data_IF_344126150463
#
_entry.id   IF_344126150463
#
_cell.length_a   1.000
_cell.length_b   1.000
_cell.length_c   1.000
_cell.angle_alpha   90.00
_cell.angle_beta   90.00
_cell.angle_gamma   90.00
#
_symmetry.space_group_name_H-M   'P 1'
#
loop_
_entity.id
_entity.type
_entity.pdbx_description
1 polymer ?
#
# COMPACT_ATOMS: atom_id res chain seq x y z
N UNK A 1 3.89 33.40 3.99
CA UNK A 1 3.05 32.93 5.50
C UNK A 1 2.20 31.91 5.22
N UNK A 2 2.60 31.15 6.66
CA UNK A 2 1.73 29.78 6.67
C UNK A 2 0.14 30.05 7.30
N UNK A 3 -1.18 29.54 6.47
CA UNK A 3 -2.23 29.71 7.06
C UNK A 3 -2.44 28.97 7.92
N UNK A 4 -2.14 29.14 9.22
CA UNK A 4 -2.97 28.33 10.70
C UNK A 4 -4.07 27.80 10.18
N UNK A 5 -4.37 26.59 10.06
CA UNK A 5 -5.86 26.17 10.09
C UNK A 5 -6.58 25.79 11.79
N UNK A 6 -7.17 26.88 11.03
CA UNK A 6 -7.73 27.66 12.69
C UNK A 6 -8.85 26.54 12.67
N UNK A 7 -9.01 26.10 14.31
CA UNK A 7 -10.36 25.41 14.87
C UNK A 7 -11.44 25.97 14.42
N UNK A 8 -12.23 25.40 13.32
CA UNK A 8 -13.72 25.56 13.44
C UNK A 8 -14.46 24.59 14.26
N UNK A 9 -14.98 25.56 15.16
CA UNK A 9 -15.77 26.04 15.95
C UNK A 9 -17.03 24.91 16.08
N UNK A 10 -16.97 24.18 17.94
CA UNK A 10 -17.82 23.05 18.35
C UNK A 10 -19.11 23.66 18.54
N UNK A 11 -19.71 24.97 17.46
CA UNK A 11 -20.73 25.31 17.39
C UNK A 11 -21.45 25.65 16.26
N UNK A 12 -21.58 24.55 15.35
CA UNK A 12 -22.20 24.48 14.50
C UNK A 12 -23.66 24.74 14.75
N UNK A 13 -24.16 25.63 14.57
CA UNK A 13 -26.11 25.87 14.79
C UNK A 13 -26.41 25.25 13.59
N UNK A 14 -27.43 24.07 13.38
CA UNK A 14 -28.08 23.53 12.59
C UNK A 14 -28.61 24.07 11.80
N UNK A 15 -27.72 24.61 10.82
CA UNK A 15 -28.06 24.85 9.32
C UNK A 15 -28.08 23.91 8.47
N UNK A 16 -29.15 23.70 7.22
CA UNK A 16 -29.51 22.84 6.66
C UNK A 16 -28.18 21.69 6.07
N UNK A 17 -27.49 22.85 5.49
CA UNK A 17 -25.87 22.29 4.70
C UNK A 17 -25.34 21.66 5.32
N UNK A 18 -24.85 21.19 6.82
CA UNK A 18 -24.10 20.37 7.83
C UNK A 18 -24.61 19.46 8.31
N UNK A 19 -25.97 19.15 8.11
CA UNK A 19 -26.60 18.46 9.05
C UNK A 19 -25.79 16.70 8.60
N UNK A 20 -25.08 16.44 7.56
CA UNK A 20 -24.77 15.01 7.83
C UNK A 20 -23.52 15.21 8.26
N UNK A 21 -22.47 16.00 8.53
CA UNK A 21 -21.31 15.95 8.78
C UNK A 21 -21.65 15.90 10.61
N UNK A 22 -22.50 16.43 10.95
CA UNK A 22 -23.03 16.35 12.58
C UNK A 22 -23.76 15.48 12.77
N UNK A 23 -24.44 14.62 11.84
CA UNK A 23 -25.10 12.89 11.82
C UNK A 23 -23.81 12.08 11.95
N UNK A 24 -22.75 12.10 11.04
CA UNK A 24 -21.75 11.55 11.17
C UNK A 24 -20.44 11.66 12.69
N UNK A 25 -20.68 12.75 12.60
CA UNK A 25 -20.05 13.00 14.33
C UNK A 25 -20.98 12.60 15.45
N UNK A 26 -22.05 12.66 15.45
CA UNK A 26 -22.72 11.81 16.57
C UNK A 26 -22.32 10.02 16.50
N UNK A 27 -22.79 9.87 15.52
CA UNK A 27 -22.88 8.39 14.80
C UNK A 27 -20.97 7.97 15.52
N UNK A 28 -20.09 8.56 15.15
CA UNK A 28 -18.69 8.11 15.57
C UNK A 28 -18.47 8.45 17.21
N UNK A 29 -18.72 9.72 17.51
CA UNK A 29 -18.75 9.34 18.99
C UNK A 29 -19.62 8.49 20.07
N UNK A 30 -21.09 8.21 19.69
CA UNK A 30 -21.62 7.35 20.08
C UNK A 30 -20.88 5.72 19.71
N UNK A 31 -20.18 5.18 19.44
CA UNK A 31 -19.83 4.38 18.39
C UNK A 31 -19.24 3.73 19.82
N UNK A 32 -19.69 2.23 19.95
CA UNK A 32 -19.87 1.34 21.48
C UNK A 32 -19.08 -0.39 20.59
N UNK A 33 -18.70 -0.26 19.30
CA UNK A 33 -18.30 -1.83 18.64
C UNK A 33 -17.45 -1.35 17.64
N UNK A 34 -16.36 -2.35 17.89
CA UNK A 34 -15.39 -2.47 16.51
C UNK A 34 -16.00 -2.16 14.98
N UNK A 35 -16.58 -3.01 14.94
CA UNK A 35 -17.48 -2.79 13.84
C UNK A 35 -18.07 -2.15 13.25
N UNK A 36 -18.46 -1.79 13.89
CA UNK A 36 -19.60 -0.09 13.64
C UNK A 36 -18.52 1.09 13.30
N UNK A 37 -17.59 1.34 14.08
CA UNK A 37 -16.08 2.09 14.19
C UNK A 37 -15.71 1.72 12.54
N UNK A 38 -15.01 0.26 12.38
CA UNK A 38 -14.71 -0.02 10.92
C UNK A 38 -15.57 0.65 9.89
N UNK A 39 -17.44 0.46 10.14
CA UNK A 39 -18.48 0.89 8.60
C UNK A 39 -18.20 2.35 9.00
N UNK A 40 -18.26 3.07 9.65
CA UNK A 40 -18.39 4.61 9.84
C UNK A 40 -17.10 5.56 9.56
N UNK A 41 -15.91 4.48 9.64
CA UNK A 41 -14.24 5.15 8.63
C UNK A 41 -14.43 4.75 7.55
N UNK A 42 -14.94 3.89 7.53
CA UNK A 42 -15.00 3.66 5.27
C UNK A 42 -15.63 4.88 5.00
N UNK A 43 -16.97 4.79 5.59
CA UNK A 43 -17.94 5.63 5.11
C UNK A 43 -17.25 7.25 5.26
N UNK A 44 -17.01 7.30 6.34
CA UNK A 44 -15.87 8.79 6.24
C UNK A 44 -14.94 8.73 5.10
N UNK A 45 -14.54 7.68 4.80
CA UNK A 45 -12.96 7.67 3.36
C UNK A 45 -13.78 7.90 2.54
N UNK A 46 -15.14 7.47 2.33
CA UNK A 46 -15.75 7.12 0.66
C UNK A 46 -16.46 7.93 0.37
N UNK A 47 -16.68 9.11 1.47
CA UNK A 47 -17.10 10.65 1.12
C UNK A 47 -16.21 11.66 1.06
N UNK A 48 -15.01 11.27 1.12
CA UNK A 48 -14.12 12.19 1.05
C UNK A 48 -14.08 13.11 2.29
N UNK A 49 -14.50 12.90 3.33
CA UNK A 49 -14.11 13.86 4.49
C UNK A 49 -13.13 14.11 5.25
N UNK A 50 -12.70 15.41 5.25
CA UNK A 50 -11.40 15.79 5.50
C UNK A 50 -11.54 16.34 6.68
N UNK A 51 -12.45 16.55 7.53
CA UNK A 51 -12.26 17.28 8.76
C UNK A 51 -11.88 16.27 9.61
N UNK A 52 -10.32 17.05 10.12
CA UNK A 52 -9.95 16.56 11.50
C UNK A 52 -10.56 16.16 12.61
N UNK A 53 -11.68 16.89 12.95
CA UNK A 53 -12.32 16.01 14.09
C UNK A 53 -12.42 15.30 14.53
N UNK A 54 -13.24 15.24 13.34
CA UNK A 54 -13.99 13.43 12.91
C UNK A 54 -13.26 12.58 12.82
N UNK A 55 -11.46 12.19 12.44
CA UNK A 55 -10.83 11.78 12.11
C UNK A 55 -9.78 11.66 13.11
N UNK A 56 -10.06 12.97 14.47
CA UNK A 56 -9.27 12.33 15.71
C UNK A 56 -10.09 11.96 16.55
N UNK A 57 -11.65 12.15 16.19
CA UNK A 57 -12.54 10.92 17.35
C UNK A 57 -12.18 9.19 17.19
N UNK A 58 -12.33 9.13 15.24
CA UNK A 58 -12.21 7.89 15.10
C UNK A 58 -10.96 7.45 15.08
N UNK A 59 -9.70 8.11 15.56
CA UNK A 59 -8.48 7.73 15.97
C UNK A 59 -8.78 7.26 17.62
N UNK A 60 -9.58 7.98 18.31
CA UNK A 60 -9.84 7.90 19.55
C UNK A 60 -10.50 6.76 19.70
N UNK A 61 -11.74 6.30 18.83
CA UNK A 61 -12.36 4.73 19.65
C UNK A 61 -11.37 3.97 18.82
N UNK A 62 -10.58 4.01 17.86
CA UNK A 62 -9.73 2.88 17.54
C UNK A 62 -8.89 2.25 18.47
N UNK A 63 -8.67 3.19 19.55
CA UNK A 63 -7.83 2.86 20.81
C UNK A 63 -8.44 2.09 21.61
N UNK A 64 -9.83 2.95 21.63
CA UNK A 64 -10.62 2.23 22.71
C UNK A 64 -11.12 0.75 22.24
N UNK A 65 -11.25 0.85 21.07
CA UNK A 65 -12.24 -0.60 20.82
C UNK A 65 -11.00 -1.63 19.56
N UNK A 66 -9.96 -1.15 19.62
CA UNK A 66 -9.24 -2.21 19.19
C UNK A 66 -9.03 -4.02 19.33
N UNK A 67 -9.43 -4.27 20.17
CA UNK A 67 -9.20 -5.92 21.03
C UNK A 67 -10.82 -5.94 20.12
N UNK A 68 -12.05 -5.75 19.60
CA UNK A 68 -12.54 -6.15 18.80
C UNK A 68 -12.33 -6.07 17.83
N UNK A 69 -11.98 -5.43 16.97
CA UNK A 69 -11.75 -5.38 15.98
C UNK A 69 -10.97 -6.58 14.89
N UNK A 70 -11.15 -6.98 13.92
CA UNK A 70 -10.22 -7.85 13.44
C UNK A 70 -9.20 -7.54 12.67
N UNK A 71 -8.24 -8.35 12.06
CA UNK A 71 -6.48 -7.74 11.45
C UNK A 71 -7.02 -7.07 9.90
N UNK A 72 -8.11 -7.23 9.29
CA UNK A 72 -8.67 -6.84 8.57
C UNK A 72 -9.10 -5.24 8.63
N UNK A 73 -10.25 -5.13 9.57
CA UNK A 73 -10.14 -4.31 9.90
C UNK A 73 -9.01 -3.08 10.29
N UNK A 74 -8.64 -3.51 11.23
CA UNK A 74 -7.04 -2.89 11.71
C UNK A 74 -6.21 -2.07 10.48
N UNK A 75 -5.58 -3.24 9.67
CA UNK A 75 -4.91 -2.94 8.61
C UNK A 75 -5.97 -2.10 8.03
N UNK A 76 -7.32 -1.91 8.02
CA UNK A 76 -7.55 -1.07 6.88
C UNK A 76 -7.89 0.33 7.38
N UNK A 77 -8.57 0.56 8.24
CA UNK A 77 -8.67 1.67 9.32
C UNK A 77 -7.15 2.46 9.37
N UNK A 78 -5.79 1.76 9.89
CA UNK A 78 -5.10 2.08 9.55
C UNK A 78 -4.76 3.11 8.13
N UNK A 79 -4.46 2.24 7.06
CA UNK A 79 -4.44 2.84 5.82
C UNK A 79 -5.40 3.75 5.46
N UNK A 80 -6.80 3.91 6.12
CA UNK A 80 -7.24 5.02 6.00
C UNK A 80 -7.04 6.63 6.05
N UNK A 81 -6.25 6.53 7.46
CA UNK A 81 -5.27 7.68 8.16
C UNK A 81 -4.78 7.67 6.75
N UNK A 82 -3.57 6.29 6.34
CA UNK A 82 -2.97 7.46 5.14
C UNK A 82 -3.40 8.01 3.78
N UNK A 83 -4.74 7.48 3.73
CA UNK A 83 -5.62 8.10 2.72
C UNK A 83 -6.11 8.78 2.59
N UNK A 84 -6.72 9.69 3.80
CA UNK A 84 -6.75 11.06 3.78
C UNK A 84 -5.63 12.00 4.26
N UNK A 85 -4.38 11.50 4.16
CA UNK A 85 -3.12 11.91 4.56
C UNK A 85 -3.46 12.75 6.02
N UNK A 86 -3.55 12.33 7.14
CA UNK A 86 -3.42 12.77 8.74
C UNK A 86 -1.97 12.73 8.49
N UNK A 87 -0.95 13.33 8.78
CA UNK A 87 0.18 13.46 8.94
C UNK A 87 0.57 13.58 10.85
N UNK A 88 0.40 12.35 10.88
CA UNK A 88 0.89 12.11 12.34
C UNK A 88 1.42 10.69 13.11
N UNK A 89 2.56 10.98 13.14
CA UNK A 89 3.40 9.51 12.89
C UNK A 89 2.95 9.25 14.50
N UNK A 90 2.74 9.81 15.34
CA UNK A 90 1.89 8.50 16.67
C UNK A 90 0.85 7.83 16.64
N UNK A 91 0.12 8.40 15.14
CA UNK A 91 -1.30 7.09 15.09
C UNK A 91 -0.30 5.56 14.60
N UNK A 92 0.73 5.67 14.21
CA UNK A 92 1.67 4.25 13.63
C UNK A 92 2.16 4.15 14.55
N UNK A 93 2.83 4.65 15.43
CA UNK A 93 3.43 4.54 16.65
C UNK A 93 3.20 3.47 17.06
N UNK A 94 1.78 4.31 17.55
CA UNK A 94 0.54 3.41 18.91
C UNK A 94 0.17 2.69 18.22
N UNK A 95 0.15 2.05 16.88
CA UNK A 95 -0.22 0.83 16.34
C UNK A 95 0.56 -0.20 16.21
N UNK A 96 1.86 -0.02 16.32
CA UNK A 96 2.41 -1.24 16.36
C UNK A 96 2.46 -2.26 17.23
N UNK A 97 2.07 -1.60 18.29
CA UNK A 97 1.84 -3.46 19.41
C UNK A 97 0.23 -4.22 19.19
N UNK A 98 -0.50 -3.37 19.19
CA UNK A 98 -2.26 -3.69 18.37
C UNK A 98 -1.72 -5.15 17.13
N UNK A 99 -0.63 -4.11 16.44
CA UNK A 99 -0.62 -5.26 14.68
C UNK A 99 0.08 -6.90 15.63
N UNK A 100 1.51 -6.11 16.18
CA UNK A 100 2.37 -7.28 16.46
C UNK A 100 1.49 -8.23 17.60
N UNK A 101 0.78 -7.90 18.06
CA UNK A 101 -0.16 -8.80 19.03
C UNK A 101 -1.25 -10.17 18.20
N UNK A 102 -1.38 -9.74 16.90
CA UNK A 102 -2.20 -10.69 16.35
C UNK A 102 -1.77 -10.23 14.86
N UNK A 103 -0.23 -10.45 14.59
CA UNK A 103 0.58 -10.33 13.18
C UNK A 103 0.41 -11.41 12.47
N UNK A 104 0.28 -12.68 13.44
CA UNK A 104 0.46 -14.42 12.79
C UNK A 104 -1.15 -14.37 12.21
N UNK A 105 -2.30 -13.58 12.46
CA UNK A 105 -3.31 -13.87 12.03
C UNK A 105 -3.78 -13.08 10.63
N UNK A 106 -3.02 -11.91 9.93
CA UNK A 106 -3.31 -11.07 9.19
C UNK A 106 -3.32 -11.89 7.73
N UNK A 107 -3.62 -11.23 6.77
CA UNK A 107 -3.44 -12.07 5.23
C UNK A 107 -2.29 -10.87 4.98
N UNK A 108 -1.64 -11.93 3.35
CA UNK A 108 -0.81 -11.15 2.69
C UNK A 108 -1.34 -9.32 2.40
N UNK A 109 -2.99 -9.73 2.18
CA UNK A 109 -3.51 -7.99 1.65
C UNK A 109 -3.62 -7.23 2.72
N UNK A 110 -3.71 -7.68 3.97
CA UNK A 110 -3.64 -6.88 5.34
C UNK A 110 -2.33 -6.11 5.24
N UNK A 111 -1.05 -7.29 5.24
CA UNK A 111 0.15 -7.29 5.87
C UNK A 111 0.77 -5.72 4.55
N UNK A 112 0.17 -6.05 3.16
CA UNK A 112 0.74 -4.86 2.25
C UNK A 112 0.32 -4.01 2.88
N UNK A 113 -1.08 -3.80 3.38
CA UNK A 113 -1.52 -2.44 3.65
C UNK A 113 -1.32 -1.97 4.76
N UNK A 114 -0.48 -2.74 5.69
CA UNK A 114 0.07 -2.02 6.45
C UNK A 114 1.59 -1.78 6.03
N UNK A 115 2.43 -2.39 5.02
CA UNK A 115 3.81 -1.86 5.17
C UNK A 115 3.37 -0.81 3.44
N UNK A 116 2.21 -0.38 2.71
CA UNK A 116 2.29 1.12 2.53
C UNK A 116 1.78 2.01 3.37
N UNK A 117 1.10 1.96 4.47
CA UNK A 117 0.85 2.80 5.74
C UNK A 117 1.84 3.45 6.26
N UNK A 118 2.88 2.43 7.07
CA UNK A 118 4.04 2.75 7.23
C UNK A 118 5.18 3.75 7.00
N UNK A 119 5.19 3.13 5.16
CA UNK A 119 6.39 3.64 4.64
C UNK A 119 5.73 4.93 3.84
N UNK A 120 4.73 5.24 4.54
CA UNK A 120 4.42 6.70 3.63
C UNK A 120 4.92 7.58 4.22
N UNK A 121 4.99 8.42 5.17
CA UNK A 121 5.45 9.55 5.79
C UNK A 121 6.95 9.48 6.10
N UNK A 122 7.81 8.35 5.87
CA UNK A 122 9.45 8.38 5.99
C UNK A 122 9.52 8.32 7.03
N UNK A 123 8.80 8.48 8.42
CA UNK A 123 9.57 8.30 9.75
C UNK A 123 8.85 6.66 10.02
N UNK A 124 10.24 5.50 9.58
CA UNK A 124 9.71 4.54 9.74
C UNK A 124 10.89 3.57 10.79
N UNK A 125 9.70 3.03 11.65
CA UNK A 125 10.50 1.89 12.66
C UNK A 125 11.06 0.62 12.06
N UNK A 126 12.80 0.81 11.81
CA UNK A 126 13.06 -0.33 10.78
C UNK A 126 12.93 -2.00 11.81
N UNK A 127 13.06 -1.97 13.28
CA UNK A 127 12.30 -3.06 13.59
C UNK A 127 11.10 -3.58 13.58
N UNK A 128 10.16 -2.90 13.63
CA UNK A 128 8.70 -3.41 13.36
C UNK A 128 8.63 -3.35 11.81
N UNK A 129 9.57 -3.24 10.73
CA UNK A 129 9.37 -3.56 9.51
C UNK A 129 10.16 -4.70 9.56
N UNK A 130 11.23 -5.31 9.97
CA UNK A 130 11.98 -6.68 10.06
C UNK A 130 10.69 -7.42 10.62
N UNK A 131 9.77 -7.28 11.50
CA UNK A 131 9.09 -8.57 11.94
C UNK A 131 7.73 -8.41 11.03
N UNK A 132 7.08 -7.77 10.37
CA UNK A 132 6.44 -7.66 9.41
C UNK A 132 6.96 -8.11 8.32
N UNK A 133 8.44 -8.88 7.98
CA UNK A 133 9.04 -9.33 7.03
C UNK A 133 9.09 -10.37 7.29
N UNK A 134 8.98 -10.71 8.22
CA UNK A 134 9.19 -12.75 8.85
C UNK A 134 7.69 -13.04 8.93
N UNK A 135 7.01 -12.14 9.42
CA UNK A 135 5.28 -12.56 8.68
C UNK A 135 4.91 -12.77 7.72
N UNK A 136 5.41 -12.10 6.53
CA UNK A 136 5.24 -11.79 5.17
C UNK A 136 5.83 -13.44 4.89
N UNK A 137 7.04 -13.60 5.39
CA UNK A 137 7.92 -14.73 4.71
C UNK A 137 7.44 -16.01 5.26
N UNK A 138 6.75 -16.03 6.70
CA UNK A 138 6.10 -17.37 7.57
C UNK A 138 4.85 -17.84 6.35
N UNK A 139 4.06 -16.18 6.20
CA UNK A 139 3.01 -17.06 5.69
C UNK A 139 3.12 -17.24 4.31
N UNK A 140 4.13 -16.68 3.37
CA UNK A 140 4.74 -17.72 2.30
C UNK A 140 4.72 -18.89 2.00
N UNK A 141 5.96 -19.03 3.18
CA UNK A 141 6.38 -21.03 3.61
C UNK A 141 4.94 -21.58 3.97
N UNK A 142 4.37 -21.35 4.74
CA UNK A 142 3.31 -21.71 4.54
C UNK A 142 1.93 -22.02 3.38
N UNK A 143 1.96 -21.54 2.63
CA UNK A 143 1.18 -21.38 1.28
C UNK A 143 1.87 -21.87 0.18
N UNK A 144 3.20 -21.49 -0.17
CA UNK A 144 4.16 -21.50 -0.91
C UNK A 144 3.79 -23.21 -2.10
N UNK A 145 3.43 -24.18 -1.72
CA UNK A 145 3.21 -25.55 -2.44
C UNK A 145 1.61 -25.22 -3.07
N UNK A 146 0.91 -24.13 -2.88
CA UNK A 146 0.01 -23.74 -3.37
C UNK A 146 0.01 -22.82 -4.80
N UNK A 147 0.73 -22.27 -5.00
CA UNK A 147 1.10 -20.96 -6.26
C UNK A 147 0.63 -21.64 -7.74
N UNK A 148 1.02 -23.01 -7.66
CA UNK A 148 0.47 -23.29 -9.01
C UNK A 148 -1.48 -23.52 -9.49
N UNK A 149 -1.63 -23.72 -7.94
CA UNK A 149 -2.96 -23.54 -7.98
C UNK A 149 -3.95 -22.65 -7.82
N UNK A 150 -3.59 -21.16 -8.05
CA UNK A 150 -4.42 -20.09 -8.30
C UNK A 150 -5.09 -19.82 -8.91
N UNK A 151 -6.48 -19.47 -8.95
CA UNK A 151 -6.80 -18.83 -10.16
C UNK A 151 -6.23 -17.59 -10.32
N UNK A 152 -6.71 -17.07 -11.69
CA UNK A 152 -6.40 -15.70 -12.47
C UNK A 152 -6.58 -14.49 -10.98
N UNK A 153 -7.51 -14.79 -10.59
CA UNK A 153 -8.51 -13.94 -9.62
C UNK A 153 -7.59 -13.46 -8.53
N UNK A 154 -7.25 -14.69 -8.10
CA UNK A 154 -6.39 -14.61 -6.81
C UNK A 154 -4.94 -14.68 -6.80
N UNK A 155 -4.44 -14.86 -8.14
CA UNK A 155 -3.05 -15.11 -8.56
C UNK A 155 -2.54 -13.18 -8.31
N UNK A 156 -4.14 -12.43 -9.14
CA UNK A 156 -3.53 -10.89 -9.40
C UNK A 156 -3.91 -10.03 -7.54
N UNK A 157 -4.20 -10.96 -7.23
CA UNK A 157 -4.51 -10.02 -5.80
C UNK A 157 -3.18 -10.71 -5.15
N UNK A 158 -2.90 -11.59 -4.80
CA UNK A 158 -1.50 -11.97 -4.05
C UNK A 158 -0.32 -11.22 -4.92
N UNK A 159 -0.20 -11.14 -6.28
CA UNK A 159 0.59 -10.40 -6.58
C UNK A 159 0.34 -8.76 -6.49
N UNK A 160 -0.65 -8.15 -6.43
CA UNK A 160 -0.76 -6.48 -6.08
C UNK A 160 -0.12 -6.48 -4.63
N UNK A 161 -0.43 -7.45 -3.83
CA UNK A 161 -0.23 -7.60 -2.59
C UNK A 161 1.39 -7.51 -2.55
N UNK A 162 1.85 -8.19 -3.43
CA UNK A 162 3.75 -8.86 -2.92
C UNK A 162 4.51 -7.32 -3.64
N UNK A 163 3.62 -6.69 -4.73
CA UNK A 163 4.12 -5.76 -5.51
C UNK A 163 4.20 -4.29 -4.48
N UNK A 164 3.06 -4.06 -3.83
CA UNK A 164 3.13 -3.24 -2.91
C UNK A 164 3.80 -3.24 -1.58
N UNK A 165 4.38 -4.74 -0.99
CA UNK A 165 5.19 -4.74 -0.11
C UNK A 165 6.82 -4.74 -0.72
N UNK A 166 6.91 -4.84 -1.95
CA UNK A 166 8.38 -4.75 -2.33
C UNK A 166 8.84 -3.32 -2.34
N UNK A 167 7.68 -2.88 -2.83
CA UNK A 167 7.70 -1.31 -3.25
C UNK A 167 7.87 -0.57 -2.09
N UNK A 168 7.02 -0.82 -0.66
CA UNK A 168 7.42 -0.42 0.55
C UNK A 168 8.45 -0.49 1.14
N UNK A 169 9.07 -1.66 0.80
CA UNK A 169 10.66 -1.58 1.49
C UNK A 169 11.79 -1.19 0.81
N UNK A 170 11.32 -0.98 -0.68
CA UNK A 170 11.99 -0.29 -1.79
C UNK A 170 12.13 1.23 -1.34
N UNK A 171 10.71 2.32 -1.21
CA UNK A 171 11.11 3.35 -1.18
C UNK A 171 11.87 3.72 0.75
N UNK A 172 11.78 2.91 1.35
CA UNK A 172 13.21 3.00 2.23
C UNK A 172 14.37 2.66 2.67
N UNK A 173 14.29 2.09 1.22
CA UNK A 173 15.93 1.55 0.87
C UNK A 173 16.13 0.67 2.11
N UNK A 174 15.41 -0.49 2.05
CA UNK A 174 15.75 -1.46 3.11
C UNK A 174 15.39 -2.85 2.13
N UNK A 175 16.44 -3.23 1.79
CA UNK A 175 16.98 -4.32 0.69
C UNK A 175 16.93 -5.70 1.17
N UNK A 176 15.34 -6.05 1.82
CA UNK A 176 15.23 -7.67 2.16
C UNK A 176 15.32 -8.40 0.96
N UNK A 177 16.41 -8.82 0.41
CA UNK A 177 16.44 -10.38 -0.13
C UNK A 177 15.55 -11.21 -0.45
N UNK A 178 15.32 -11.65 0.43
CA UNK A 178 14.12 -12.95 0.56
C UNK A 178 12.52 -11.89 0.51
N UNK A 179 11.96 -10.93 0.94
CA UNK A 179 10.73 -10.45 0.26
C UNK A 179 11.01 -10.13 -1.37
N UNK A 180 12.26 -9.87 -1.83
CA UNK A 180 11.87 -9.28 -3.36
C UNK A 180 12.20 -10.89 -4.11
N UNK A 181 12.78 -11.96 -3.86
CA UNK A 181 12.65 -13.44 -4.22
C UNK A 181 11.22 -13.98 -4.27
N UNK A 182 10.04 -13.91 -3.22
CA UNK A 182 8.96 -14.21 -2.73
C UNK A 182 8.29 -13.52 -4.09
N UNK A 183 8.31 -12.29 -4.09
CA UNK A 183 8.20 -11.59 -4.71
C UNK A 183 8.12 -11.73 -6.49
N UNK A 184 8.99 -11.80 -6.22
CA UNK A 184 9.38 -12.43 -8.43
C UNK A 184 9.11 -13.82 -8.23
N UNK A 185 8.30 -14.25 -7.60
CA UNK A 185 8.03 -15.57 -7.86
C UNK A 185 6.41 -15.28 -8.42
N UNK A 186 6.00 -14.67 -8.10
CA UNK A 186 4.68 -13.75 -8.30
C UNK A 186 4.15 -13.37 -9.36
N UNK A 187 5.64 -12.11 -9.39
CA UNK A 187 5.83 -11.44 -10.46
C UNK A 187 5.90 -12.58 -11.94
N UNK A 188 6.66 -13.15 -11.10
CA UNK A 188 7.04 -13.93 -13.07
C UNK A 188 5.92 -15.02 -13.40
N UNK A 189 5.00 -15.04 -12.42
CA UNK A 189 3.60 -15.70 -12.86
C UNK A 189 2.56 -14.78 -13.37
N UNK A 190 2.26 -13.83 -12.99
CA UNK A 190 1.10 -12.82 -13.13
C UNK A 190 1.85 -12.13 -14.78
N UNK A 191 2.97 -12.23 -14.52
CA UNK A 191 3.37 -11.53 -16.30
C UNK A 191 3.10 -12.60 -17.48
N UNK A 192 3.26 -13.88 -16.90
CA UNK A 192 3.30 -15.54 -17.82
C UNK A 192 1.79 -15.61 -17.96
N UNK A 193 0.85 -15.24 -17.03
CA UNK A 193 -0.87 -14.93 -17.35
C UNK A 193 -0.85 -14.40 -18.13
N UNK A 194 -1.99 -14.66 -18.70
CA UNK A 194 -3.34 -13.71 -19.52
C UNK A 194 -4.08 -13.10 -18.46
N UNK A 195 -2.79 -11.85 -17.93
CA UNK A 195 -3.56 -11.01 -16.77
C UNK A 195 -3.18 -9.67 -17.40
N UNK A 196 -4.19 -8.59 -16.94
CA UNK A 196 -3.98 -7.56 -17.57
C UNK A 196 -3.27 -6.56 -16.34
N UNK A 197 -1.89 -6.53 -16.51
CA UNK A 197 -1.01 -5.46 -15.55
C UNK A 197 -0.93 -4.04 -15.77
N UNK A 198 -1.65 -3.23 -15.51
CA UNK A 198 -1.64 -1.94 -15.20
C UNK A 198 -0.18 -1.35 -15.44
N UNK A 199 -0.09 -0.26 -16.24
CA UNK A 199 1.66 0.43 -16.68
C UNK A 199 1.85 0.92 -15.37
N UNK A 200 0.89 1.41 -14.67
CA UNK A 200 1.58 1.75 -13.02
C UNK A 200 2.00 0.73 -12.08
N UNK A 201 1.85 -0.27 -12.70
CA UNK A 201 2.18 -1.66 -11.40
C UNK A 201 3.43 -1.82 -11.82
N UNK A 202 3.67 -2.27 -13.58
CA UNK A 202 5.03 -2.26 -13.92
C UNK A 202 5.73 -1.07 -13.68
N UNK A 203 5.79 -0.10 -13.29
CA UNK A 203 6.57 0.85 -13.05
C UNK A 203 6.88 0.97 -11.63
N UNK A 204 5.98 0.70 -10.89
CA UNK A 204 6.70 0.34 -9.65
C UNK A 204 6.73 -0.83 -9.32
N UNK A 205 6.95 -2.03 -10.00
CA UNK A 205 7.95 -2.82 -10.14
C UNK A 205 9.65 -2.79 -10.21
N UNK A 206 9.92 -1.79 -11.65
CA UNK A 206 10.73 -1.32 -12.09
C UNK A 206 11.97 -0.32 -10.97
N UNK A 207 10.96 0.24 -10.27
CA UNK A 207 11.16 1.40 -9.29
C UNK A 207 11.86 0.65 -7.90
N UNK A 208 10.90 -0.45 -7.71
CA UNK A 208 11.06 -1.35 -6.82
C UNK A 208 12.18 -2.12 -6.79
N UNK A 209 12.74 -2.76 -7.53
CA UNK A 209 13.93 -3.43 -8.18
C UNK A 209 15.10 -2.28 -7.98
N UNK A 210 15.24 -1.16 -9.02
CA UNK A 210 16.18 0.66 -9.03
C UNK A 210 16.37 0.76 -7.58
N UNK A 211 15.44 0.98 -6.66
CA UNK A 211 15.78 1.87 -5.59
C UNK A 211 16.83 0.99 -4.68
N UNK A 212 16.45 -0.10 -4.20
CA UNK A 212 17.40 -1.12 -3.73
C UNK A 212 18.62 -1.72 -4.79
N UNK A 213 18.70 -1.43 -5.55
CA UNK A 213 19.55 -2.30 -6.79
C UNK A 213 19.86 -3.49 -6.96
N UNK A 214 18.25 -4.30 -7.17
CA UNK A 214 18.49 -5.68 -7.36
C UNK A 214 18.34 -5.79 -8.71
N UNK A 215 18.99 -6.40 -9.44
CA UNK A 215 19.16 -7.02 -11.33
C UNK A 215 18.54 -8.10 -11.05
N UNK A 216 17.35 -8.26 -11.92
CA UNK A 216 16.47 -9.85 -11.88
C UNK A 216 16.07 -9.69 -13.69
N UNK A 217 17.07 -9.87 -14.70
CA UNK A 217 16.84 -9.79 -15.14
C UNK A 217 15.53 -10.77 -16.31
N UNK A 218 15.70 -11.71 -15.76
CA UNK A 218 13.92 -12.51 -15.98
C UNK A 218 13.01 -11.91 -16.22
N UNK A 219 12.73 -11.08 -15.05
CA UNK A 219 11.50 -10.39 -14.88
C UNK A 219 11.40 -9.19 -15.85
N UNK A 220 12.57 -8.36 -15.86
CA UNK A 220 12.45 -7.45 -17.07
C UNK A 220 12.85 -7.81 -18.25
N UNK A 221 13.17 -8.73 -18.77
CA UNK A 221 12.55 -9.49 -19.57
C UNK A 221 11.15 -9.26 -20.26
N UNK A 222 10.11 -9.66 -19.34
CA UNK A 222 9.09 -10.23 -19.10
C UNK A 222 8.46 -8.80 -19.16
N UNK A 223 8.74 -7.76 -18.78
CA UNK A 223 8.49 -6.76 -18.63
C UNK A 223 8.42 -5.93 -19.94
N UNK A 224 9.63 -6.13 -20.60
CA UNK A 224 10.16 -5.40 -21.89
C UNK A 224 9.34 -5.93 -22.86
N UNK A 225 9.03 -7.35 -23.05
CA UNK A 225 7.88 -7.35 -24.21
C UNK A 225 6.66 -6.73 -23.62
N UNK A 226 5.98 -6.36 -22.58
CA UNK A 226 4.68 -5.62 -22.49
C UNK A 226 4.81 -4.32 -22.99
N UNK A 227 6.47 -3.74 -22.36
CA UNK A 227 6.38 -2.33 -23.27
C UNK A 227 5.38 -2.03 -24.13
N UNK A 228 5.90 -1.84 -24.94
CA UNK A 228 5.24 -1.45 -26.45
C UNK A 228 3.82 -1.55 -26.37
N UNK A 229 3.04 -2.32 -25.83
CA UNK A 229 2.00 -2.81 -25.80
C UNK A 229 0.91 -2.03 -24.57
N UNK A 230 1.85 -1.61 -23.42
CA UNK A 230 1.01 -0.49 -22.52
C UNK A 230 0.89 0.50 -22.74
N UNK A 231 -0.06 1.51 -22.05
CA UNK A 231 -0.24 2.85 -22.04
C UNK A 231 0.82 3.72 -21.45
N UNK A 232 2.13 3.83 -21.90
CA UNK A 232 3.34 4.34 -20.94
C UNK A 232 3.32 5.75 -21.95
N UNK A 233 3.57 6.79 -20.85
CA UNK A 233 3.88 8.05 -21.63
C UNK A 233 5.77 8.33 -21.85
N UNK A 234 6.06 9.35 -22.43
CA UNK A 234 6.91 9.12 -22.68
C UNK A 234 8.36 9.99 -20.84
N UNK A 235 7.75 10.81 -20.46
CA UNK A 235 8.06 11.00 -19.02
C UNK A 235 8.74 9.41 -18.23
N UNK A 236 7.54 8.71 -18.63
CA UNK A 236 7.41 7.26 -17.79
C UNK A 236 8.78 6.43 -17.99
N UNK A 237 8.66 6.52 -19.92
CA UNK A 237 9.73 5.85 -20.41
C UNK A 237 10.73 6.34 -20.46
N UNK A 238 11.08 7.11 -20.27
CA UNK A 238 12.58 7.99 -19.64
C UNK A 238 12.63 7.25 -18.13
N UNK A 239 11.78 7.36 -17.43
CA UNK A 239 12.25 6.81 -16.04
C UNK A 239 12.65 5.46 -15.94
N UNK A 240 11.82 4.70 -17.30
CA UNK A 240 12.08 3.03 -17.11
C UNK A 240 13.75 3.03 -17.94
N UNK A 241 14.14 3.73 -19.02
CA UNK A 241 15.20 4.14 -19.69
C UNK A 241 16.55 3.82 -18.54
N UNK A 242 16.05 5.18 -17.86
CA UNK A 242 17.32 5.30 -16.65
C UNK A 242 17.37 4.52 -15.75
N UNK A 243 15.98 3.73 -14.92
CA UNK A 243 16.17 2.79 -14.11
C UNK A 243 17.03 1.06 -14.99
N UNK A 244 16.72 1.23 -15.80
CA UNK A 244 17.59 -0.08 -16.48
C UNK A 244 18.91 0.34 -16.80
N UNK A 245 18.98 1.33 -17.06
CA UNK A 245 21.08 1.62 -17.24
C UNK A 245 21.51 1.90 -15.82
N UNK A 246 20.65 1.92 -14.83
CA UNK A 246 21.36 2.11 -13.25
C UNK A 246 21.26 0.86 -13.29
N UNK A 247 20.42 -0.04 -13.28
CA UNK A 247 20.53 -1.86 -12.70
C UNK A 247 21.37 -2.55 -13.86
N UNK A 248 22.78 -1.72 -14.82
CA UNK A 248 22.79 -2.09 -16.25
C UNK A 248 22.33 -3.35 -16.68
N UNK A 249 21.52 -2.87 -17.00
CA UNK A 249 20.50 -4.14 -18.10
C UNK A 249 19.77 -3.41 -19.25
N UNK A 250 19.63 -4.17 -20.06
CA UNK A 250 19.99 -3.90 -21.73
C UNK A 250 18.64 -4.90 -22.15
N UNK A 251 18.04 -4.45 -23.29
CA UNK A 251 17.14 -5.31 -24.24
C UNK A 251 17.26 -4.97 -25.59
N UNK A 252 17.58 -5.11 -26.54
CA UNK A 252 18.29 -4.68 -28.28
C UNK A 252 16.54 -4.16 -28.62
N UNK A 253 15.45 -5.11 -28.38
CA UNK A 253 14.11 -4.91 -28.89
C UNK A 253 13.46 -3.42 -28.22
N UNK A 254 13.85 -3.40 -26.83
CA UNK A 254 13.05 -2.06 -26.09
C UNK A 254 14.19 -1.08 -26.21
N UNK A 255 15.28 -1.37 -26.00
CA UNK A 255 15.78 -0.34 -26.44
C UNK A 255 16.02 0.41 -28.17
N UNK A 256 15.69 -0.24 -28.84
CA UNK A 256 15.25 0.53 -30.40
C UNK A 256 13.36 1.01 -30.49
N UNK A 257 12.75 0.10 -29.15
CA UNK A 257 11.02 0.96 -28.80
C UNK A 257 11.45 2.16 -28.42
N UNK A 258 12.25 2.09 -27.19
CA UNK A 258 12.58 3.63 -26.69
C UNK A 258 13.45 4.18 -27.58
N UNK A 259 14.07 3.95 -27.99
CA UNK A 259 14.80 5.07 -29.28
C UNK A 259 14.03 5.75 -30.22
N UNK A 260 13.04 4.86 -30.96
CA UNK A 260 11.94 5.26 -31.76
C UNK A 260 10.64 6.01 -30.77
N UNK A 261 10.32 5.81 -29.93
CA UNK A 261 9.56 6.74 -28.83
C UNK A 261 9.73 8.36 -29.19
N UNK A 262 11.02 8.23 -28.52
CA UNK A 262 11.90 9.55 -27.62
C UNK A 262 12.64 10.11 -28.24
N UNK A 263 12.74 9.93 -30.31
CA UNK A 263 13.29 10.51 -30.46
C UNK A 263 12.52 11.79 -31.37
#
# INVERSE_FOLDING_TARGET
MKKKISYTQYKIKNTDSNYYLYELYKSVENCKTGNLLFKLTHKALNYQIHDLHIWRLIEQKFYELQKELTPKEISSIINYFKQIKINDSKIYENSIDIILSSIDKYSIHDLSLICLSFTYFNKININFMNKLANAIIKLYERDKNNIQNLSKKELYNIFISYVHIIGSYSKIKHKNIELFKIASLYIHYALNSDINIPAKIILKIINSYTNVKIKHSKIFDLIAKQIPILKITDEELTIIKDSFKQLKYSNETLDKYIQYRLS
#
